data_IF_903710666074
#
_entry.id   IF_903710666074
#
_cell.length_a   1.000
_cell.length_b   1.000
_cell.length_c   1.000
_cell.angle_alpha   90.00
_cell.angle_beta   90.00
_cell.angle_gamma   90.00
#
_symmetry.space_group_name_H-M   'P 1'
#
loop_
_entity.id
_entity.type
_entity.pdbx_description
1 polymer ?
#
# COMPACT_ATOMS: atom_id res chain seq x y z
N UNK A 1 12.82 18.75 -10.30
CA UNK A 1 11.98 17.32 -10.15
C UNK A 1 11.58 16.64 -11.55
N UNK A 2 11.60 15.16 -11.77
CA UNK A 2 10.96 14.49 -12.57
C UNK A 2 10.02 14.66 -13.40
N UNK A 3 9.90 15.43 -14.06
CA UNK A 3 8.71 15.57 -15.12
C UNK A 3 7.86 14.13 -15.55
N UNK A 4 8.67 12.93 -15.59
CA UNK A 4 7.93 11.60 -15.24
C UNK A 4 6.90 11.37 -14.31
N UNK A 5 7.62 11.70 -12.97
CA UNK A 5 7.08 11.50 -11.60
C UNK A 5 5.52 12.58 -11.74
N UNK A 6 5.87 13.11 -11.75
CA UNK A 6 4.99 14.67 -11.52
C UNK A 6 3.46 14.00 -12.68
N UNK A 7 3.65 13.78 -13.80
CA UNK A 7 2.89 12.77 -14.97
C UNK A 7 2.24 12.18 -14.06
N UNK A 8 3.12 11.05 -13.44
CA UNK A 8 2.82 9.66 -12.86
C UNK A 8 1.81 10.07 -11.53
N UNK A 9 2.20 10.91 -11.06
CA UNK A 9 1.47 11.30 -9.69
C UNK A 9 -0.27 12.00 -9.86
N UNK A 10 0.11 12.31 -11.35
CA UNK A 10 -1.56 12.78 -11.55
C UNK A 10 -2.18 12.07 -12.19
N UNK A 11 -1.50 11.36 -12.85
CA UNK A 11 -2.16 10.03 -13.46
C UNK A 11 -3.11 9.05 -12.90
N UNK A 12 -2.51 9.16 -11.76
CA UNK A 12 -2.72 8.26 -10.35
C UNK A 12 -3.91 8.60 -9.41
N UNK A 13 -3.92 9.90 -9.60
CA UNK A 13 -5.08 10.80 -8.81
C UNK A 13 -6.36 11.09 -9.75
N UNK A 14 -6.02 10.83 -10.75
CA UNK A 14 -7.45 11.22 -11.63
C UNK A 14 -7.99 9.80 -11.88
N UNK A 15 -7.19 8.42 -11.92
CA UNK A 15 -7.57 7.34 -12.42
C UNK A 15 -8.40 6.42 -10.80
N UNK A 16 -7.92 6.75 -10.19
CA UNK A 16 -9.01 6.25 -8.77
C UNK A 16 -9.60 7.11 -8.73
N UNK A 17 -9.67 8.52 -8.65
CA UNK A 17 -11.12 9.49 -8.65
C UNK A 17 -12.29 8.66 -9.51
N UNK A 18 -12.04 8.02 -11.09
CA UNK A 18 -12.76 7.81 -11.69
C UNK A 18 -13.09 6.50 -11.26
N UNK A 19 -12.58 5.51 -10.96
CA UNK A 19 -12.43 4.00 -10.68
C UNK A 19 -13.38 4.52 -9.34
N UNK A 20 -13.09 4.89 -8.23
CA UNK A 20 -14.05 4.99 -7.49
C UNK A 20 -15.57 5.71 -7.58
N UNK A 21 -16.06 6.46 -8.72
CA UNK A 21 -17.04 6.63 -8.97
C UNK A 21 -17.71 5.71 -9.93
N UNK A 22 -16.45 5.19 -10.73
CA UNK A 22 -17.16 4.02 -11.70
C UNK A 22 -17.83 2.69 -10.96
N UNK A 23 -16.76 2.26 -9.68
CA UNK A 23 -17.72 1.69 -8.69
C UNK A 23 -19.05 1.92 -8.03
N UNK A 24 -18.91 3.28 -7.56
CA UNK A 24 -20.03 3.80 -6.96
C UNK A 24 -21.30 3.84 -7.95
N UNK A 25 -21.19 3.77 -8.86
CA UNK A 25 -22.39 4.04 -9.81
C UNK A 25 -22.38 3.10 -10.11
N UNK A 26 -22.02 1.58 -10.18
CA UNK A 26 -22.56 0.50 -10.96
C UNK A 26 -23.31 -0.39 -9.14
N UNK A 27 -22.75 -0.01 -8.11
CA UNK A 27 -23.23 -0.53 -7.15
C UNK A 27 -24.95 0.14 -6.54
N UNK A 28 -25.04 1.45 -7.26
CA UNK A 28 -26.51 2.07 -7.07
C UNK A 28 -27.37 1.94 -8.34
N UNK A 29 -26.91 1.84 -9.17
CA UNK A 29 -27.52 1.30 -10.72
C UNK A 29 -27.78 -0.45 -10.23
N UNK A 30 -27.33 -1.03 -9.42
CA UNK A 30 -27.69 -2.56 -9.27
C UNK A 30 -29.00 -2.75 -7.97
N UNK A 31 -29.01 -1.36 -7.39
CA UNK A 31 -30.31 -1.27 -6.46
C UNK A 31 -29.59 -1.47 -5.62
N UNK A 32 -28.39 -1.90 -5.02
CA UNK A 32 -26.98 -1.34 -3.30
C UNK A 32 -27.24 -0.01 -3.00
N UNK A 33 -27.70 -0.32 -1.99
CA UNK A 33 -27.63 1.32 -1.43
C UNK A 33 -26.00 1.20 -0.59
N UNK A 34 -25.78 2.40 -0.48
CA UNK A 34 -24.34 2.85 -0.48
C UNK A 34 -24.80 3.40 0.56
N UNK A 35 -23.69 3.35 2.09
CA UNK A 35 -23.79 4.93 2.84
C UNK A 35 -22.91 4.34 3.46
N UNK A 36 -21.78 6.05 3.45
CA UNK A 36 -20.73 6.40 3.94
C UNK A 36 -20.79 6.47 5.44
N UNK A 37 -19.75 5.94 6.04
CA UNK A 37 -19.82 5.76 7.82
C UNK A 37 -18.88 4.98 8.40
N UNK A 38 -18.61 4.68 9.71
CA UNK A 38 -18.18 3.58 10.03
C UNK A 38 -19.14 2.89 10.63
N UNK A 39 -18.96 1.48 10.42
CA UNK A 39 -19.91 0.66 10.36
C UNK A 39 -19.59 -0.35 12.07
N UNK A 40 -20.23 -0.35 13.45
CA UNK A 40 -19.87 -0.86 14.06
C UNK A 40 -21.34 -2.15 14.75
N UNK A 41 -20.98 -3.56 15.27
CA UNK A 41 -21.83 -4.24 15.38
C UNK A 41 -22.32 -4.04 16.76
N UNK A 42 -23.73 -4.25 16.62
CA UNK A 42 -24.72 -3.57 18.01
C UNK A 42 -24.85 -5.07 18.45
N UNK A 43 -25.45 -6.01 17.59
CA UNK A 43 -25.94 -7.15 17.56
C UNK A 43 -25.25 -8.42 17.17
N UNK A 44 -25.86 -10.00 16.86
CA UNK A 44 -25.81 -10.20 15.76
C UNK A 44 -26.76 -10.35 14.56
N UNK A 45 -27.45 -9.30 14.47
CA UNK A 45 -27.82 -9.09 13.41
C UNK A 45 -27.95 -7.25 12.81
N UNK A 46 -27.36 -6.31 13.48
CA UNK A 46 -27.62 -4.97 13.61
C UNK A 46 -26.18 -4.45 13.70
N UNK A 47 -26.31 -3.77 12.77
CA UNK A 47 -25.12 -2.35 12.67
C UNK A 47 -25.87 -1.19 13.03
N UNK A 48 -24.59 -0.27 13.77
CA UNK A 48 -24.96 1.34 13.44
C UNK A 48 -24.06 1.54 12.68
N UNK A 49 -24.06 2.51 12.02
CA UNK A 49 -23.31 3.09 10.90
C UNK A 49 -23.11 4.65 11.21
N UNK A 50 -22.16 5.52 11.50
CA UNK A 50 -22.19 6.42 12.29
C UNK A 50 -21.34 7.41 10.98
N UNK A 51 -22.16 8.40 10.23
CA UNK A 51 -21.70 8.68 9.19
C UNK A 51 -20.71 10.27 9.93
N UNK A 52 -19.70 10.73 8.53
CA UNK A 52 -18.83 12.15 8.61
C UNK A 52 -19.75 13.41 9.67
N UNK A 53 -20.82 13.90 10.04
CA UNK A 53 -21.55 14.51 10.48
C UNK A 53 -22.00 13.76 12.21
N UNK A 54 -21.72 12.78 12.50
CA UNK A 54 -21.95 11.96 13.52
C UNK A 54 -23.50 11.38 13.64
N UNK A 55 -24.46 11.63 12.22
CA UNK A 55 -25.79 11.00 11.93
C UNK A 55 -25.38 9.58 11.98
N UNK A 56 -26.04 8.84 12.73
CA UNK A 56 -26.23 7.46 13.40
C UNK A 56 -27.31 7.13 13.05
N UNK A 57 -27.24 5.71 12.26
CA UNK A 57 -28.08 4.93 11.11
C UNK A 57 -28.22 3.35 11.83
N UNK A 58 -29.44 2.69 11.74
CA UNK A 58 -28.98 1.30 11.98
C UNK A 58 -29.49 0.16 10.89
N UNK A 59 -28.73 -0.27 10.85
CA UNK A 59 -28.65 -1.50 9.52
C UNK A 59 -29.55 -3.25 10.54
N UNK A 60 -30.53 -3.48 9.86
CA UNK A 60 -30.91 -4.78 10.43
C UNK A 60 -30.47 -6.16 9.15
N UNK A 61 -29.83 -6.95 9.20
CA UNK A 61 -29.75 -8.85 8.23
C UNK A 61 -29.37 -9.40 9.05
N UNK A 62 -29.93 -10.49 7.99
CA UNK A 62 -29.75 -11.94 8.52
C UNK A 62 -28.29 -12.05 7.74
N UNK A 63 -27.65 -11.64 7.30
CA UNK A 63 -26.72 -11.90 6.82
C UNK A 63 -25.70 -10.83 6.74
N UNK A 64 -24.10 -11.06 7.23
CA UNK A 64 -23.27 -9.89 6.70
C UNK A 64 -21.75 -10.45 5.96
N UNK A 65 -21.57 -9.42 5.16
CA UNK A 65 -20.22 -9.68 4.88
C UNK A 65 -19.05 -8.60 5.00
N UNK A 66 -18.44 -9.50 6.00
CA UNK A 66 -16.84 -8.58 6.38
C UNK A 66 -15.79 -8.25 5.72
N UNK A 67 -15.74 -7.13 4.47
CA UNK A 67 -14.42 -7.06 3.75
C UNK A 67 -14.12 -5.10 4.26
N UNK A 68 -13.45 -5.51 5.33
CA UNK A 68 -12.67 -4.03 5.38
C UNK A 68 -11.68 -4.09 5.24
N UNK A 69 -11.06 -4.66 4.44
CA UNK A 69 -9.27 -5.06 3.66
C UNK A 69 -8.65 -5.18 5.17
N UNK A 70 -6.98 -4.49 4.83
CA UNK A 70 -6.42 -4.78 5.39
C UNK A 70 -5.33 -3.62 5.63
N UNK A 71 -4.53 -2.92 6.65
CA UNK A 71 -3.57 -2.16 6.50
C UNK A 71 -2.19 -2.85 6.85
N UNK A 72 -0.97 -1.92 6.69
CA UNK A 72 -0.04 -1.99 6.78
C UNK A 72 0.36 -1.77 8.12
N UNK A 73 0.99 -3.61 8.91
CA UNK A 73 1.24 -3.28 10.14
C UNK A 73 3.06 -3.00 9.90
N UNK A 74 3.25 -1.94 10.94
CA UNK A 74 4.43 -1.06 11.26
C UNK A 74 5.37 -1.99 11.94
N UNK A 75 6.20 -2.81 11.46
CA UNK A 75 7.26 -3.66 12.43
C UNK A 75 8.06 -2.66 13.57
N UNK A 76 8.37 -3.53 14.54
CA UNK A 76 8.26 -3.06 15.54
C UNK A 76 10.61 -2.81 15.74
N UNK A 77 11.06 -1.82 14.76
CA UNK A 77 12.29 -1.49 14.27
C UNK A 77 12.59 0.06 15.43
N UNK A 78 13.71 -0.39 16.00
CA UNK A 78 13.45 1.15 17.07
C UNK A 78 14.11 2.12 15.64
N UNK A 79 13.63 3.28 16.05
CA UNK A 79 13.50 4.77 15.30
C UNK A 79 12.61 4.77 14.38
N UNK A 80 11.81 3.43 13.83
CA UNK A 80 10.53 4.04 12.27
C UNK A 80 9.54 4.76 13.78
N UNK A 81 8.92 4.15 14.71
CA UNK A 81 8.03 5.38 15.57
C UNK A 81 8.09 6.65 15.23
N UNK A 82 6.73 7.46 15.07
CA UNK A 82 6.75 8.96 14.39
C UNK A 82 8.22 9.58 13.99
N UNK A 83 8.70 8.92 13.22
CA UNK A 83 9.43 9.37 11.77
C UNK A 83 8.99 9.85 10.70
N UNK A 84 9.18 10.65 9.96
CA UNK A 84 7.78 11.79 9.34
C UNK A 84 8.49 11.40 8.09
N UNK A 85 9.74 10.36 7.52
CA UNK A 85 10.76 10.00 6.41
C UNK A 85 10.23 8.57 6.00
N UNK A 86 9.18 7.88 7.35
CA UNK A 86 8.89 6.03 7.27
C UNK A 86 7.42 6.44 6.26
N UNK A 87 6.93 5.79 5.12
CA UNK A 87 5.86 5.45 4.62
C UNK A 87 5.34 3.80 4.25
N UNK A 88 4.64 3.89 4.34
CA UNK A 88 3.81 2.64 3.67
C UNK A 88 3.67 2.82 2.25
N UNK A 89 3.12 1.61 1.86
CA UNK A 89 3.31 1.48 0.64
C UNK A 89 2.08 2.41 -0.16
N UNK A 90 0.76 2.85 0.82
CA UNK A 90 -0.01 3.91 0.16
C UNK A 90 -0.01 4.94 0.23
N UNK A 91 0.77 5.84 1.60
CA UNK A 91 1.41 6.71 2.21
C UNK A 91 2.58 7.07 0.87
N UNK A 92 3.23 6.03 0.48
CA UNK A 92 4.53 6.58 -0.89
C UNK A 92 3.95 6.32 -1.78
N UNK A 93 2.73 6.47 -2.65
CA UNK A 93 1.77 6.92 -3.95
C UNK A 93 1.51 8.01 -3.44
N UNK A 94 1.22 8.53 -2.47
CA UNK A 94 0.62 10.02 -2.00
C UNK A 94 2.03 11.30 -2.05
N UNK A 95 2.98 10.94 -2.19
CA UNK A 95 4.35 11.64 -1.97
C UNK A 95 4.22 12.67 -2.82
N UNK A 96 4.22 14.11 -3.40
CA UNK A 96 4.52 14.95 -3.93
C UNK A 96 5.29 15.23 -4.22
N UNK A 97 6.59 14.74 -3.85
CA UNK A 97 8.12 15.03 -4.33
C UNK A 97 8.74 13.43 -4.17
N UNK A 98 9.57 13.97 -5.83
CA UNK A 98 10.40 12.38 -6.05
C UNK A 98 11.49 12.41 -5.08
N UNK A 99 11.63 11.35 -3.66
CA UNK A 99 12.67 11.35 -2.86
C UNK A 99 14.06 10.86 -3.89
N UNK A 100 15.01 11.93 -3.44
CA UNK A 100 16.35 11.63 -3.89
C UNK A 100 16.68 9.98 -4.10
N UNK A 101 16.88 9.37 -2.58
CA UNK A 101 17.11 8.08 -1.90
C UNK A 101 15.96 7.28 -1.14
N UNK A 102 15.86 6.37 -1.96
CA UNK A 102 14.57 5.25 -1.31
C UNK A 102 15.23 4.21 -0.86
N UNK A 103 15.20 3.69 0.27
CA UNK A 103 15.31 2.47 1.29
C UNK A 103 13.72 1.86 1.16
N UNK A 104 14.01 0.50 0.88
CA UNK A 104 13.05 0.02 1.15
C UNK A 104 13.21 -1.38 1.73
N UNK A 105 12.45 -1.55 3.18
CA UNK A 105 12.55 -2.53 4.05
C UNK A 105 11.64 -3.76 3.35
N UNK A 106 12.30 -5.17 3.40
CA UNK A 106 11.62 -6.11 2.56
C UNK A 106 11.50 -5.95 1.34
N UNK A 107 12.08 -7.42 0.52
CA UNK A 107 12.04 -7.90 -0.71
C UNK A 107 11.17 -8.28 -1.25
N UNK A 108 9.44 -8.30 -0.94
CA UNK A 108 8.75 -8.64 -1.21
C UNK A 108 8.23 -8.05 -2.79
N UNK A 109 7.52 -8.66 -3.14
CA UNK A 109 6.55 -8.33 -4.59
C UNK A 109 6.37 -6.97 -4.56
N UNK A 110 5.98 -6.80 -3.52
CA UNK A 110 5.23 -4.71 -3.59
C UNK A 110 6.57 -4.04 -3.10
N UNK A 111 7.65 -4.29 -2.50
CA UNK A 111 8.77 -3.68 -2.16
C UNK A 111 9.77 -3.29 -3.85
N UNK A 112 10.15 -4.50 -4.65
CA UNK A 112 10.06 -4.71 -5.69
C UNK A 112 9.64 -4.23 -7.01
N UNK A 113 8.32 -4.15 -7.02
CA UNK A 113 7.82 -3.19 -7.97
C UNK A 113 7.56 -1.28 -7.80
N UNK A 114 7.91 -1.17 -6.02
CA UNK A 114 7.97 -0.25 -6.08
C UNK A 114 9.65 0.35 -5.99
N UNK A 115 11.02 -0.58 -5.63
CA UNK A 115 12.01 -0.29 -6.16
C UNK A 115 11.57 -0.10 -7.87
N UNK A 116 11.46 -0.93 -8.55
CA UNK A 116 11.38 -0.66 -10.13
C UNK A 116 10.85 0.75 -10.46
N UNK A 117 9.80 1.04 -10.23
CA UNK A 117 8.62 2.44 -10.28
C UNK A 117 9.67 3.64 -9.90
N UNK A 118 10.32 3.61 -8.45
CA UNK A 118 10.66 4.82 -8.37
C UNK A 118 12.33 5.05 -8.92
N UNK A 119 12.98 3.64 -9.06
CA UNK A 119 14.43 3.88 -9.76
C UNK A 119 14.26 4.57 -11.13
N UNK A 120 13.15 4.27 -12.29
CA UNK A 120 12.69 4.28 -13.11
C UNK A 120 12.40 6.27 -12.94
N UNK A 121 12.09 6.35 -12.40
CA UNK A 121 12.06 7.52 -11.92
C UNK A 121 13.03 8.54 -11.63
N UNK A 122 14.08 7.92 -11.54
CA UNK A 122 15.36 8.46 -11.41
C UNK A 122 16.00 8.62 -9.79
N UNK A 123 15.22 7.74 -8.43
CA UNK A 123 15.31 7.46 -7.51
C UNK A 123 16.73 6.54 -7.17
N UNK A 124 17.69 6.82 -6.11
CA UNK A 124 18.67 5.92 -6.17
C UNK A 124 18.17 4.75 -5.00
N UNK A 125 17.53 3.33 -5.13
CA UNK A 125 16.79 2.64 -4.39
C UNK A 125 17.76 1.75 -3.68
N UNK A 126 17.52 1.11 -2.63
CA UNK A 126 18.17 0.50 -1.84
C UNK A 126 17.23 -0.55 -1.45
N UNK A 127 17.38 -1.85 -1.41
CA UNK A 127 16.67 -3.24 -0.68
C UNK A 127 17.24 -3.18 0.67
N UNK A 128 16.23 -3.52 1.42
CA UNK A 128 17.08 -4.40 2.93
C UNK A 128 16.13 -5.25 2.89
N UNK A 129 17.15 -6.61 2.53
CA UNK A 129 16.07 -8.02 3.05
C UNK A 129 16.68 -9.06 4.25
N UNK A 130 15.76 -9.62 5.18
CA UNK A 130 16.29 -10.23 6.09
C UNK A 130 16.70 -11.67 5.95
N UNK A 131 15.97 -11.90 4.91
CA UNK A 131 16.18 -13.57 4.74
C UNK A 131 17.49 -13.71 3.77
N UNK A 132 18.21 -14.69 3.88
CA UNK A 132 19.24 -14.85 2.86
C UNK A 132 18.52 -14.98 1.47
N UNK A 133 17.51 -15.65 1.17
CA UNK A 133 17.28 -15.64 -0.42
C UNK A 133 15.91 -14.94 -0.66
N UNK A 134 16.52 -14.23 -1.70
CA UNK A 134 15.43 -13.44 -2.91
C UNK A 134 14.34 -14.22 -3.16
N UNK A 135 13.19 -13.81 -2.62
CA UNK A 135 11.88 -13.99 -2.94
C UNK A 135 11.68 -15.78 -2.93
N UNK A 136 11.68 -16.22 -1.51
CA UNK A 136 12.60 -17.47 -1.38
C UNK A 136 10.78 -18.21 -1.31
N UNK A 137 9.70 -17.82 -1.91
CA UNK A 137 8.29 -18.39 -2.01
C UNK A 137 8.50 -18.65 -3.67
N UNK A 138 9.23 -18.04 -4.37
CA UNK A 138 8.62 -18.16 -5.68
C UNK A 138 9.95 -19.60 -6.29
N UNK A 139 9.98 -19.89 -7.44
CA UNK A 139 10.41 -20.60 -8.05
C UNK A 139 12.22 -20.13 -8.05
N UNK A 140 13.06 -20.61 -7.91
CA UNK A 140 14.17 -20.03 -7.68
C UNK A 140 14.86 -19.43 -8.85
N UNK A 141 14.42 -20.31 -10.28
CA UNK A 141 14.72 -19.67 -11.87
C UNK A 141 14.18 -18.01 -11.96
N UNK A 142 12.66 -18.21 -11.50
CA UNK A 142 12.42 -16.95 -11.50
C UNK A 142 12.53 -15.38 -10.40
N UNK A 143 13.12 -16.00 -9.54
CA UNK A 143 13.49 -15.28 -8.72
C UNK A 143 14.58 -14.99 -8.95
N UNK A 144 16.04 -15.81 -9.23
CA UNK A 144 17.58 -15.21 -10.36
C UNK A 144 17.10 -14.28 -11.51
N UNK A 145 16.17 -14.60 -12.09
CA UNK A 145 15.58 -13.48 -13.45
C UNK A 145 15.26 -12.42 -12.82
N UNK A 146 14.46 -11.99 -11.78
CA UNK A 146 14.08 -10.65 -11.34
C UNK A 146 15.25 -10.30 -10.71
N UNK A 147 15.83 -11.04 -9.81
CA UNK A 147 17.02 -10.51 -9.02
C UNK A 147 17.69 -9.47 -10.20
N UNK A 148 18.45 -10.40 -11.13
CA UNK A 148 19.38 -9.97 -12.05
C UNK A 148 18.66 -8.75 -13.00
N UNK A 149 17.69 -8.56 -13.58
CA UNK A 149 16.68 -7.52 -13.67
C UNK A 149 16.66 -6.17 -12.94
N UNK A 150 16.37 -6.28 -11.65
CA UNK A 150 16.42 -5.23 -10.83
C UNK A 150 17.93 -4.85 -10.70
N UNK A 151 19.30 -5.63 -10.27
CA UNK A 151 20.30 -5.24 -10.00
C UNK A 151 20.94 -4.23 -10.99
N UNK A 152 20.58 -4.44 -12.04
CA UNK A 152 20.47 -3.29 -13.49
C UNK A 152 20.03 -1.85 -13.29
N UNK A 153 18.54 -1.67 -12.15
CA UNK A 153 17.80 -1.11 -11.65
C UNK A 153 18.63 -0.13 -10.62
N UNK A 154 18.93 -0.66 -9.49
CA UNK A 154 19.09 -0.83 -7.95
C UNK A 154 20.41 0.30 -8.05
N UNK A 155 21.09 1.25 -7.63
CA UNK A 155 22.42 1.27 -7.31
C UNK A 155 22.47 1.20 -6.35
N UNK A 156 23.21 0.25 -5.32
CA UNK A 156 23.72 0.01 -4.36
C UNK A 156 24.58 0.72 -3.66
N UNK A 157 24.38 2.55 -3.15
CA UNK A 157 25.47 2.80 -2.22
C UNK A 157 24.42 4.16 -1.92
N UNK A 158 24.36 4.15 -0.26
CA UNK A 158 24.86 5.04 0.70
C UNK A 158 23.41 5.98 0.94
N UNK A 159 23.04 6.92 2.21
CA UNK A 159 21.97 6.80 2.62
C UNK A 159 21.57 8.24 2.81
N UNK A 160 20.28 8.50 2.01
CA UNK A 160 19.30 9.35 3.15
C UNK A 160 17.73 9.04 2.46
N UNK A 161 16.70 8.99 3.65
CA UNK A 161 15.91 7.91 3.31
C UNK A 161 14.24 8.15 3.61
N UNK A 162 13.77 7.71 2.39
CA UNK A 162 12.66 7.30 2.51
C UNK A 162 12.03 5.91 2.65
N UNK A 163 11.81 5.96 3.66
CA UNK A 163 11.80 3.96 4.23
C UNK A 163 10.35 3.76 3.60
N UNK A 164 10.12 2.75 2.80
CA UNK A 164 8.87 2.06 2.44
C UNK A 164 8.92 0.40 3.61
N UNK A 165 7.84 0.50 3.96
CA UNK A 165 7.49 -0.78 4.58
C UNK A 165 6.81 -1.38 3.80
N UNK A 166 6.90 -2.94 2.73
CA UNK A 166 6.11 -3.75 2.45
C UNK A 166 5.56 -4.42 3.45
N UNK A 167 3.87 -4.68 3.58
CA UNK A 167 3.06 -5.44 4.37
C UNK A 167 2.93 -6.66 4.19
N UNK A 168 3.12 -7.35 3.29
CA UNK A 168 3.46 -8.85 3.39
C UNK A 168 4.66 -9.64 4.15
N UNK A 169 5.42 -9.12 4.45
CA UNK A 169 6.60 -9.70 5.70
C UNK A 169 6.12 -9.54 7.16
N UNK A 170 4.97 -8.98 7.31
CA UNK A 170 4.31 -8.83 8.39
C UNK A 170 3.13 -9.66 8.73
N UNK A 171 2.16 -9.81 7.82
CA UNK A 171 0.68 -10.17 7.98
C UNK A 171 0.70 -12.07 8.62
N UNK A 172 2.25 -12.65 8.55
CA UNK A 172 2.32 -13.80 9.30
C UNK A 172 2.43 -14.19 10.37
N UNK A 173 2.72 -13.47 11.29
CA UNK A 173 3.24 -13.84 12.83
C UNK A 173 2.03 -13.14 14.11
N UNK A 174 1.15 -13.29 13.25
CA UNK A 174 -0.20 -13.56 14.14
C UNK A 174 -1.59 -14.26 13.95
N UNK A 175 -1.49 -15.35 13.18
CA UNK A 175 -2.19 -16.17 13.10
C UNK A 175 -2.09 -17.69 14.04
#
# INVERSE_FOLDING_TARGET
MSERFDIAILGKRNLTSALRAANYNKLVSAGVTVLDGVGAFTSATDIVVTAGDGTKQTITAEKFIINTGAEPVMPKIPGLENNPYIYVSESLLDLDVLPERLTIIGGGYIGLEFASMYANFGSKVTILQIEDAFLPREDTDIADNIESVLARLINTARPYIAVMISSRDIVRRHI
#
